data_IF_079847813366
#
_entry.id   IF_079847813366
#
_cell.length_a   1.000
_cell.length_b   1.000
_cell.length_c   1.000
_cell.angle_alpha   90.00
_cell.angle_beta   90.00
_cell.angle_gamma   90.00
#
_symmetry.space_group_name_H-M   'P 1'
#
loop_
_entity.id
_entity.type
_entity.pdbx_description
1 polymer ?
#
# COMPACT_ATOMS: atom_id res chain seq x y z
N UNK A 1 6.80 -16.87 0.81
CA UNK A 1 5.50 -16.33 0.53
C UNK A 1 5.99 -14.97 0.79
N UNK A 2 5.31 -14.33 0.00
CA UNK A 2 5.67 -12.70 -0.39
C UNK A 2 5.18 -11.66 0.64
N UNK A 3 5.47 -10.80 1.45
CA UNK A 3 4.94 -9.90 2.67
C UNK A 3 4.67 -8.68 2.22
N UNK A 4 3.32 -8.03 2.28
CA UNK A 4 2.60 -7.07 1.76
C UNK A 4 2.09 -6.57 3.12
N UNK A 5 2.46 -5.38 2.93
CA UNK A 5 2.14 -3.98 4.07
C UNK A 5 1.17 -3.31 4.05
N UNK A 6 0.02 -3.49 5.06
CA UNK A 6 -1.46 -2.95 4.57
C UNK A 6 -1.19 -1.96 5.55
N UNK A 7 -1.32 -0.64 4.82
CA UNK A 7 -1.67 0.40 5.67
C UNK A 7 -3.12 1.21 5.21
N UNK A 8 -4.07 1.05 6.81
CA UNK A 8 -5.39 1.24 6.38
C UNK A 8 -6.13 1.29 7.76
N UNK A 9 -6.73 2.38 7.68
CA UNK A 9 -7.08 2.86 9.13
C UNK A 9 -9.08 2.70 9.50
N UNK A 10 -9.30 1.90 8.65
CA UNK A 10 -11.06 1.46 8.87
C UNK A 10 -11.02 -0.63 8.92
N UNK A 11 -11.31 -0.54 9.97
CA UNK A 11 -10.68 -1.85 10.41
C UNK A 11 -11.80 -3.12 9.80
N UNK A 12 -12.94 -2.65 8.78
CA UNK A 12 -13.79 -3.67 8.04
C UNK A 12 -12.99 -3.91 6.97
N UNK A 13 -12.78 -2.61 6.20
CA UNK A 13 -11.65 -2.82 4.92
C UNK A 13 -10.22 -3.37 5.13
N UNK A 14 -9.81 -2.95 6.34
CA UNK A 14 -8.16 -3.74 6.96
C UNK A 14 -8.62 -5.31 7.15
N UNK A 15 -9.86 -5.58 7.68
CA UNK A 15 -10.23 -7.09 7.92
C UNK A 15 -10.15 -8.01 6.34
N UNK A 16 -11.70 -7.38 5.81
CA UNK A 16 -11.80 -7.99 4.29
C UNK A 16 -10.58 -8.08 3.45
N UNK A 17 -9.54 -6.98 3.56
CA UNK A 17 -8.57 -7.35 1.94
C UNK A 17 -7.62 -8.29 2.70
N UNK A 18 -7.54 -7.82 4.36
CA UNK A 18 -6.51 -9.13 4.71
C UNK A 18 -6.95 -10.16 4.42
N UNK A 19 -8.13 -11.03 4.97
CA UNK A 19 -8.14 -12.04 4.72
C UNK A 19 -8.51 -12.41 3.20
N UNK A 20 -8.73 -11.82 2.21
CA UNK A 20 -8.64 -12.35 0.84
C UNK A 20 -6.99 -12.29 0.52
N UNK A 21 -6.28 -11.28 0.66
CA UNK A 21 -4.58 -11.79 0.37
C UNK A 21 -4.44 -12.48 1.03
N UNK A 22 -4.00 -13.18 2.51
CA UNK A 22 -3.95 -14.21 2.98
C UNK A 22 -4.71 -15.56 2.13
N UNK A 23 -5.60 -15.49 1.56
CA UNK A 23 -6.18 -16.42 0.70
C UNK A 23 -5.53 -17.31 -0.32
N UNK A 24 -4.72 -15.94 -0.72
CA UNK A 24 -4.06 -15.99 -1.89
C UNK A 24 -2.47 -16.57 -1.82
N UNK A 25 -2.12 -16.68 -0.21
CA UNK A 25 -0.89 -17.16 0.10
C UNK A 25 -0.21 -16.08 0.10
N UNK A 26 -0.35 -14.43 0.25
CA UNK A 26 0.28 -13.90 1.10
C UNK A 26 0.41 -13.26 2.59
N UNK A 27 1.73 -13.03 3.29
CA UNK A 27 1.60 -12.98 4.66
C UNK A 27 1.39 -11.33 4.73
N UNK A 28 0.36 -11.13 5.08
CA UNK A 28 -0.21 -9.15 5.55
C UNK A 28 0.30 -9.06 7.28
N UNK A 29 1.07 -7.56 7.15
CA UNK A 29 1.60 -7.02 7.97
C UNK A 29 0.46 -6.02 8.03
N UNK A 30 0.01 -5.39 9.68
CA UNK A 30 -1.23 -4.36 9.33
C UNK A 30 -0.66 -2.82 10.10
N UNK A 31 -0.51 -1.78 9.36
CA UNK A 31 -0.24 -0.48 9.92
C UNK A 31 -1.89 0.15 10.32
N UNK A 32 -2.14 0.78 10.81
CA UNK A 32 -3.56 1.60 11.20
C UNK A 32 -3.19 2.94 11.07
N UNK A 33 -2.08 3.74 10.72
CA UNK A 33 -2.21 4.88 10.65
C UNK A 33 -0.44 5.06 9.62
N UNK A 34 -0.59 6.56 9.23
CA UNK A 34 0.33 6.80 8.58
C UNK A 34 1.99 6.70 8.91
N UNK A 35 1.86 6.75 10.17
CA UNK A 35 3.06 6.71 10.70
C UNK A 35 3.33 5.47 11.17
N UNK A 36 2.65 4.47 11.72
CA UNK A 36 2.85 3.03 11.74
C UNK A 36 3.38 2.44 10.38
N UNK A 37 3.22 3.05 9.18
CA UNK A 37 3.09 2.55 7.96
C UNK A 37 4.55 3.02 7.90
N UNK A 38 4.83 3.76 7.81
CA UNK A 38 6.47 4.12 7.57
C UNK A 38 7.70 3.54 8.65
N UNK A 39 7.02 3.45 9.86
CA UNK A 39 7.48 2.73 10.83
C UNK A 39 7.83 1.14 10.52
N UNK A 40 6.67 0.56 10.18
CA UNK A 40 6.80 -1.11 9.71
C UNK A 40 7.14 -1.25 8.58
N UNK A 41 7.40 -0.29 7.61
CA UNK A 41 7.89 -0.50 6.14
C UNK A 41 9.39 -0.69 6.75
N UNK A 42 10.27 -0.05 7.46
CA UNK A 42 11.29 -0.47 8.04
C UNK A 42 11.68 -2.00 9.05
N UNK A 43 10.54 -1.40 9.62
CA UNK A 43 10.68 -3.17 10.61
C UNK A 43 10.27 -4.27 10.08
N UNK A 44 9.08 -4.56 9.45
CA UNK A 44 8.90 -5.59 8.77
C UNK A 44 9.83 -6.03 7.39
N UNK A 45 10.16 -5.50 6.92
CA UNK A 45 10.42 -5.56 5.34
C UNK A 45 9.65 -6.02 4.99
N UNK A 46 8.76 -5.33 4.57
CA UNK A 46 7.71 -5.93 3.33
C UNK A 46 8.15 -5.92 2.19
N UNK A 47 7.67 -7.12 0.88
CA UNK A 47 8.37 -6.87 -0.61
C UNK A 47 7.14 -5.56 -0.98
N UNK A 48 5.79 -5.30 -0.61
CA UNK A 48 5.06 -4.27 -1.27
C UNK A 48 3.94 -3.73 -0.25
N UNK A 49 4.03 -2.54 -0.61
CA UNK A 49 2.79 -1.62 1.32
C UNK A 49 1.92 -1.86 0.07
N UNK A 50 0.68 -1.84 0.67
CA UNK A 50 -0.78 -1.23 0.32
C UNK A 50 -1.04 0.27 1.23
N UNK A 51 -1.18 1.13 0.11
CA UNK A 51 -1.04 2.57 1.05
C UNK A 51 -2.67 3.34 1.02
N UNK A 52 -3.11 3.38 2.05
CA UNK A 52 -4.50 4.08 1.62
C UNK A 52 -3.95 5.89 1.89
N UNK A 53 -4.69 6.23 1.23
CA UNK A 53 -4.15 7.80 1.09
C UNK A 53 -5.09 8.88 2.15
N UNK A 54 -6.39 8.29 2.36
CA UNK A 54 -6.70 9.12 3.37
C UNK A 54 -6.54 8.38 5.21
N UNK A 55 -5.29 8.80 5.57
CA UNK A 55 -4.78 7.74 6.87
C UNK A 55 -4.63 9.27 7.66
N UNK A 56 -5.15 9.04 9.39
CA UNK A 56 -4.54 9.98 10.05
C UNK A 56 -3.21 9.73 10.64
N UNK A 57 -2.87 10.88 11.49
CA UNK A 57 -1.41 11.10 11.60
C UNK A 57 -0.66 11.32 10.60
N UNK A 58 -0.04 11.20 9.91
CA UNK A 58 0.29 11.59 8.52
C UNK A 58 -0.55 10.72 7.26
N UNK A 59 -0.83 11.20 5.88
CA UNK A 59 -1.76 11.22 4.92
C UNK A 59 -0.53 9.90 4.28
N UNK A 60 -1.26 9.45 3.54
CA UNK A 60 -0.66 8.29 2.66
C UNK A 60 0.23 9.22 1.69
N UNK A 61 0.06 10.41 1.40
CA UNK A 61 1.05 11.15 0.29
C UNK A 61 2.29 11.36 1.08
N UNK A 62 2.29 11.48 2.52
CA UNK A 62 3.13 12.19 2.91
C UNK A 62 4.11 10.83 3.84
N UNK A 63 3.51 9.46 4.02
CA UNK A 63 3.99 8.55 4.13
C UNK A 63 4.45 7.88 3.09
N UNK A 64 4.05 7.96 2.00
CA UNK A 64 5.20 7.35 0.73
C UNK A 64 6.44 7.99 0.03
N UNK A 65 5.86 9.74 0.38
CA UNK A 65 7.45 10.64 0.33
C UNK A 65 8.28 9.93 1.59
N UNK A 66 8.05 9.96 2.73
CA UNK A 66 8.96 9.34 4.01
C UNK A 66 9.96 8.03 3.37
N UNK A 67 9.08 7.07 2.63
CA UNK A 67 9.17 5.58 2.53
C UNK A 67 10.02 5.90 0.90
N UNK A 68 10.25 6.61 0.30
CA UNK A 68 10.85 6.77 -0.83
C UNK A 68 12.21 7.51 -0.86
N UNK A 69 12.37 8.66 0.21
CA UNK A 69 12.87 9.19 0.55
C UNK A 69 14.24 7.91 1.50
N UNK A 70 13.88 7.18 1.96
CA UNK A 70 15.05 6.42 2.60
C UNK A 70 15.42 5.28 2.12
N UNK A 71 16.79 5.30 1.97
CA UNK A 71 17.94 4.55 1.08
C UNK A 71 17.29 3.23 1.64
N UNK A 72 16.86 2.53 2.56
CA UNK A 72 16.77 1.19 3.05
C UNK A 72 14.95 0.96 2.70
N UNK A 73 14.61 1.98 2.16
CA UNK A 73 13.00 1.66 1.97
C UNK A 73 12.83 1.61 0.37
N UNK A 74 13.31 2.25 0.02
CA UNK A 74 12.94 3.43 -1.30
C UNK A 74 12.42 2.31 -2.33
N UNK A 75 13.33 0.82 -2.29
CA UNK A 75 13.05 -0.03 -3.39
C UNK A 75 11.33 -0.68 -3.38
N UNK A 76 11.07 -0.57 -1.91
CA UNK A 76 10.14 -1.46 -1.82
C UNK A 76 8.92 -0.90 -2.32
N UNK A 77 8.04 -1.53 -3.18
CA UNK A 77 6.85 -1.10 -4.49
C UNK A 77 5.51 -0.75 -3.26
N UNK A 78 5.02 0.48 -3.79
CA UNK A 78 3.93 1.17 -3.00
C UNK A 78 3.17 1.55 -4.17
N UNK A 79 1.73 0.62 -4.12
CA UNK A 79 0.54 0.64 -4.77
C UNK A 79 -0.50 2.18 -3.75
N UNK A 80 -0.81 3.06 -4.08
CA UNK A 80 -1.66 3.79 -3.33
C UNK A 80 -3.28 3.10 -3.35
N UNK A 81 -4.20 3.44 -2.65
CA UNK A 81 -5.30 3.12 -2.43
C UNK A 81 -6.32 4.45 -2.17
N UNK A 82 -7.11 4.95 -3.16
CA UNK A 82 -7.75 5.77 -3.26
C UNK A 82 -9.30 5.91 -3.40
N UNK A 83 -9.95 6.40 -2.30
CA UNK A 83 -11.26 6.63 -2.34
C UNK A 83 -12.26 7.45 -3.71
N UNK A 84 -11.17 8.48 -4.31
CA UNK A 84 -11.16 9.37 -5.10
C UNK A 84 -10.92 9.32 -6.50
N UNK A 85 -11.29 8.68 -7.76
CA UNK A 85 -10.93 8.48 -8.92
C UNK A 85 -10.69 9.54 -9.59
N UNK A 86 -10.03 10.70 -9.44
CA UNK A 86 -10.07 12.16 -9.79
C UNK A 86 -8.44 12.25 -10.58
N UNK A 87 -8.54 12.76 -11.54
CA UNK A 87 -7.64 12.51 -12.37
C UNK A 87 -6.42 13.12 -11.82
N UNK A 88 -6.43 14.31 -10.66
CA UNK A 88 -5.13 14.70 -10.21
C UNK A 88 -4.88 13.86 -8.97
N UNK A 89 -5.43 12.82 -8.73
CA UNK A 89 -4.95 11.55 -7.40
C UNK A 89 -4.37 11.09 -7.97
N UNK A 90 -4.60 10.55 -9.43
CA UNK A 90 -3.34 10.03 -9.74
C UNK A 90 -1.53 10.01 -9.82
N UNK A 91 -2.21 11.55 -10.58
CA UNK A 91 -0.94 12.14 -10.83
C UNK A 91 -0.28 12.55 -9.31
N UNK A 92 -0.49 12.90 -8.30
CA UNK A 92 -0.44 13.30 -7.01
C UNK A 92 0.31 12.00 -6.43
N UNK A 93 -0.02 10.77 -6.30
CA UNK A 93 0.18 9.23 -6.27
C UNK A 93 1.29 8.96 -7.07
N UNK A 94 2.06 9.45 -8.05
CA UNK A 94 2.94 9.09 -9.08
C UNK A 94 4.18 10.19 -8.49
N UNK A 95 3.58 11.02 -8.57
CA UNK A 95 4.65 12.80 -7.77
C UNK A 95 5.37 12.08 -6.14
N UNK A 96 4.26 11.70 -5.16
CA UNK A 96 4.75 11.07 -3.82
C UNK A 96 5.97 10.21 -3.72
N UNK A 97 5.69 9.08 -5.13
CA UNK A 97 6.34 7.99 -5.40
C UNK A 97 5.79 7.02 -5.71
N UNK A 98 4.64 7.09 -5.61
CA UNK A 98 3.91 5.62 -5.58
C UNK A 98 3.97 4.83 -7.11
N UNK A 99 4.39 3.35 -7.34
CA UNK A 99 4.47 3.09 -8.29
C UNK A 99 3.46 2.16 -9.16
N UNK A 100 2.22 2.60 -8.37
CA UNK A 100 0.89 2.28 -9.35
C UNK A 100 -0.41 2.90 -7.96
N UNK A 101 -1.49 2.69 -8.77
CA UNK A 101 -2.66 3.03 -7.78
C UNK A 101 -4.18 2.49 -8.00
N UNK A 102 -4.94 2.15 -7.08
CA UNK A 102 -5.98 1.80 -7.56
C UNK A 102 -7.04 2.45 -6.49
N UNK A 103 -8.32 2.43 -7.45
CA UNK A 103 -9.37 2.97 -6.28
C UNK A 103 -10.71 1.97 -5.61
N UNK A 104 -10.92 2.71 -4.67
CA UNK A 104 -11.74 1.97 -4.13
C UNK A 104 -13.31 1.93 -4.58
N UNK A 105 -14.23 1.23 -4.50
CA UNK A 105 -13.99 -0.13 -4.12
C UNK A 105 -12.70 -0.75 -4.88
N UNK A 106 -12.59 -1.74 -3.41
CA UNK A 106 -11.63 -2.70 -4.27
C UNK A 106 -11.97 -3.90 -4.87
N UNK A 107 -11.32 -3.78 -6.07
CA UNK A 107 -11.47 -5.20 -7.09
C UNK A 107 -10.64 -5.76 -6.84
N UNK A 108 -10.49 -7.07 -6.16
CA UNK A 108 -9.38 -7.51 -5.59
C UNK A 108 -8.40 -8.42 -6.76
N UNK A 109 -9.13 -8.78 -8.14
CA UNK A 109 -8.84 -9.54 -8.94
C UNK A 109 -7.87 -8.52 -10.04
N UNK A 110 -8.44 -7.00 -9.95
CA UNK A 110 -7.46 -5.75 -10.49
C UNK A 110 -6.26 -5.81 -10.06
N UNK A 111 -6.32 -5.79 -8.30
CA UNK A 111 -5.47 -5.15 -7.88
C UNK A 111 -4.43 -6.41 -7.47
N UNK A 112 -4.85 -7.77 -7.68
CA UNK A 112 -4.23 -9.08 -7.46
C UNK A 112 -3.25 -8.74 -8.75
N UNK A 113 -3.54 -7.94 -9.73
CA UNK A 113 -2.45 -8.32 -11.11
C UNK A 113 -1.57 -6.99 -10.81
N UNK A 114 -2.05 -6.18 -10.22
CA UNK A 114 -1.09 -4.84 -9.85
C UNK A 114 0.05 -5.09 -8.86
N UNK A 115 -0.42 -6.13 -7.88
CA UNK A 115 1.05 -6.82 -7.12
C UNK A 115 1.57 -7.53 -7.77
N UNK A 116 0.65 -8.45 -8.57
CA UNK A 116 1.96 -9.63 -9.45
C UNK A 116 2.50 -8.83 -9.77
N UNK A 117 2.51 -7.62 -10.68
CA UNK A 117 3.25 -7.00 -11.74
C UNK A 117 4.34 -6.55 -10.98
N UNK A 118 4.18 -5.57 -10.02
CA UNK A 118 5.04 -5.10 -8.88
C UNK A 118 5.96 -6.02 -8.15
N UNK A 119 5.18 -7.18 -8.07
CA UNK A 119 6.84 -8.36 -7.05
C UNK A 119 6.97 -9.35 -8.23
N UNK A 120 7.32 -9.00 -9.33
CA UNK A 120 8.00 -9.50 -10.72
C UNK A 120 7.73 -10.71 -10.72
N UNK A 121 6.57 -11.23 -10.92
CA UNK A 121 6.16 -12.84 -9.96
C UNK A 121 6.99 -13.23 -12.28
N UNK A 122 7.52 -14.03 -11.76
CA UNK A 122 8.20 -14.79 -12.82
C UNK A 122 7.61 -15.67 -13.36
#
# INVERSE_FOLDING_TARGET
>A
MSKILLVEDNEMNRDMLTRRLERKGFEVAIAVDGQQGVDMAGSESPDLILMDLSLPVIDGWEATRQIKASPAMQSIPVIALTAHAMAGDEKKALEAGCDDYDTKPIDLKRLLGKIENLLGSA
#
